data_IF_152007357498
#
_entry.id   IF_152007357498
#
_cell.length_a   1.000
_cell.length_b   1.000
_cell.length_c   1.000
_cell.angle_alpha   90.00
_cell.angle_beta   90.00
_cell.angle_gamma   90.00
#
_symmetry.space_group_name_H-M   'P 1'
#
loop_
_entity.id
_entity.type
_entity.pdbx_description
1 polymer ?
#
# COMPACT_ATOMS: atom_id res chain seq x y z
N UNK A 1 5.26 -36.85 -25.27
CA UNK A 1 6.18 -35.47 -25.84
C UNK A 1 6.23 -34.67 -24.31
N UNK A 2 6.96 -34.48 -23.91
CA UNK A 2 7.16 -34.05 -22.44
C UNK A 2 7.34 -32.40 -22.52
N UNK A 3 6.42 -31.66 -21.85
CA UNK A 3 5.90 -30.42 -21.92
C UNK A 3 7.17 -30.09 -20.43
N UNK A 4 8.48 -29.60 -20.10
CA UNK A 4 8.96 -29.52 -19.03
C UNK A 4 8.37 -27.70 -19.62
N UNK A 5 7.53 -27.92 -18.68
CA UNK A 5 7.47 -25.25 -18.19
C UNK A 5 8.48 -25.69 -17.41
N UNK A 6 9.48 -24.76 -18.48
CA UNK A 6 10.54 -24.40 -17.23
C UNK A 6 10.23 -23.62 -16.10
N UNK A 7 10.91 -23.09 -15.05
CA UNK A 7 10.56 -22.34 -14.30
C UNK A 7 11.42 -21.16 -14.55
N UNK A 8 11.16 -20.13 -15.09
CA UNK A 8 10.95 -18.73 -15.16
C UNK A 8 9.89 -17.87 -15.05
N UNK A 9 9.83 -17.34 -13.68
CA UNK A 9 9.47 -15.99 -12.86
C UNK A 9 10.18 -15.98 -11.65
N UNK A 10 11.02 -15.33 -11.79
CA UNK A 10 12.05 -14.58 -10.26
C UNK A 10 10.59 -13.70 -9.53
N UNK A 11 10.02 -14.47 -8.32
CA UNK A 11 9.00 -14.41 -7.56
C UNK A 11 8.62 -12.51 -7.75
N UNK A 12 7.90 -11.82 -8.47
CA UNK A 12 7.78 -10.33 -8.70
C UNK A 12 8.27 -9.60 -7.50
N UNK A 13 9.31 -9.04 -7.37
CA UNK A 13 9.59 -7.95 -6.39
C UNK A 13 8.08 -7.43 -5.85
N UNK A 14 7.23 -7.50 -4.80
CA UNK A 14 6.24 -6.85 -4.15
C UNK A 14 6.53 -5.14 -3.56
N UNK A 15 6.69 -4.29 -4.04
CA UNK A 15 6.35 -2.64 -3.66
C UNK A 15 5.50 -2.21 -3.76
N UNK A 16 5.60 -1.26 -2.99
CA UNK A 16 4.59 0.42 -3.66
C UNK A 16 5.64 2.05 -3.30
N UNK A 17 5.31 2.75 -4.11
CA UNK A 17 5.83 3.93 -4.48
C UNK A 17 4.93 4.94 -4.52
N UNK A 18 4.76 6.46 -3.69
CA UNK A 18 4.19 7.14 -3.83
C UNK A 18 4.88 8.01 -5.08
N UNK A 19 3.89 8.54 -6.40
CA UNK A 19 4.67 9.29 -7.62
C UNK A 19 3.65 10.26 -7.07
N UNK A 20 3.85 11.38 -7.60
CA UNK A 20 3.46 12.48 -8.16
C UNK A 20 2.74 11.96 -9.74
N UNK A 21 1.57 12.57 -9.71
CA UNK A 21 0.45 12.40 -10.52
C UNK A 21 0.66 13.44 -11.16
N UNK A 22 1.62 14.02 -12.20
CA UNK A 22 1.64 14.97 -13.34
C UNK A 22 1.03 16.67 -12.37
N UNK A 23 -0.12 16.61 -12.23
CA UNK A 23 -0.09 18.00 -11.33
C UNK A 23 0.60 18.31 -10.23
N UNK A 24 1.09 19.32 -9.83
CA UNK A 24 1.46 19.85 -8.55
C UNK A 24 0.98 19.14 -7.44
N UNK A 25 0.08 18.72 -7.01
CA UNK A 25 -0.26 18.50 -5.63
C UNK A 25 -1.05 17.17 -5.92
N UNK A 26 -1.09 16.31 -6.86
CA UNK A 26 -1.76 15.29 -6.46
C UNK A 26 -0.53 14.22 -6.62
N UNK A 27 -0.43 12.77 -5.76
CA UNK A 27 -0.18 11.89 -5.59
C UNK A 27 -0.72 10.84 -5.65
N UNK A 28 -0.37 9.69 -6.40
CA UNK A 28 -0.70 8.39 -6.50
C UNK A 28 0.47 7.39 -5.76
N UNK A 29 -0.23 5.99 -5.10
CA UNK A 29 0.18 5.15 -4.26
C UNK A 29 -0.03 4.01 -5.91
N UNK A 30 1.38 3.93 -6.56
CA UNK A 30 1.56 2.91 -7.28
C UNK A 30 1.85 1.23 -6.23
N UNK A 31 1.06 0.20 -7.38
CA UNK A 31 1.25 -0.58 -6.55
C UNK A 31 2.48 -1.65 -7.97
N UNK A 32 3.17 -2.61 -7.51
CA UNK A 32 3.87 -3.56 -7.99
C UNK A 32 3.04 -4.85 -8.98
N UNK A 33 3.30 -5.34 -10.22
CA UNK A 33 3.16 -6.20 -10.46
C UNK A 33 2.66 -7.39 -9.44
N UNK A 34 3.36 -7.41 -9.19
CA UNK A 34 3.67 -8.65 -7.67
C UNK A 34 2.67 -8.48 -6.80
N UNK A 35 2.71 -7.29 -5.94
CA UNK A 35 1.60 -6.72 -5.61
C UNK A 35 0.63 -7.10 -5.88
N UNK A 36 0.04 -6.35 -7.16
CA UNK A 36 -1.08 -7.03 -7.78
C UNK A 36 -1.74 -8.44 -7.51
N UNK A 37 -1.00 -9.07 -8.02
CA UNK A 37 -0.66 -10.33 -8.26
C UNK A 37 -1.38 -10.98 -6.77
N UNK A 38 -0.70 -10.74 -6.00
CA UNK A 38 -0.73 -11.26 -4.38
C UNK A 38 -2.09 -10.97 -4.24
N UNK A 39 -2.69 -9.44 -4.24
CA UNK A 39 -4.33 -9.14 -3.89
C UNK A 39 -4.94 -9.99 -5.10
N UNK A 40 -4.75 -10.13 -6.06
CA UNK A 40 -5.64 -10.61 -6.93
C UNK A 40 -5.76 -12.19 -6.42
N UNK A 41 -4.66 -12.71 -5.77
CA UNK A 41 -5.10 -14.34 -5.42
C UNK A 41 -5.40 -14.28 -3.61
N UNK A 42 -5.26 -13.76 -3.00
CA UNK A 42 -6.11 -13.16 -1.91
C UNK A 42 -7.47 -12.99 -2.27
N UNK A 43 -8.00 -12.68 -3.89
CA UNK A 43 -9.60 -12.16 -3.67
C UNK A 43 -10.17 -11.03 -3.13
N UNK A 44 -9.27 -10.22 -2.77
CA UNK A 44 -9.65 -9.04 -2.57
C UNK A 44 -9.34 -7.35 -3.30
N UNK A 45 -9.50 -6.03 -2.74
CA UNK A 45 -10.29 -5.24 -3.21
C UNK A 45 -9.94 -4.70 -3.01
N UNK A 46 -9.11 -4.21 -1.53
CA UNK A 46 -9.17 -2.87 -0.93
C UNK A 46 -7.48 -3.19 -0.32
N UNK A 47 -6.60 -2.02 0.30
CA UNK A 47 -5.79 -1.73 1.05
C UNK A 47 -6.03 -0.60 1.92
N UNK A 48 -5.54 -1.34 3.35
CA UNK A 48 -5.07 0.05 4.51
C UNK A 48 -3.35 0.15 4.38
N UNK A 49 -3.45 1.78 4.87
CA UNK A 49 -2.06 1.89 5.13
C UNK A 49 -2.10 2.06 6.79
N UNK A 50 -1.26 1.23 7.58
CA UNK A 50 -0.44 1.34 8.60
C UNK A 50 0.69 1.70 8.99
N UNK A 51 1.23 1.67 9.88
CA UNK A 51 2.30 2.13 10.80
C UNK A 51 2.65 1.53 11.69
N UNK A 52 4.14 1.63 11.79
CA UNK A 52 4.82 1.02 13.30
C UNK A 52 5.85 2.47 13.43
N UNK A 53 5.85 3.51 15.07
CA UNK A 53 6.20 4.76 14.78
C UNK A 53 7.80 4.01 15.54
N UNK A 54 7.67 2.73 16.18
CA UNK A 54 9.27 2.25 17.25
C UNK A 54 10.03 1.90 16.04
N UNK A 55 9.48 1.01 15.54
CA UNK A 55 10.13 0.53 13.87
C UNK A 55 10.18 1.73 12.89
N UNK A 56 9.97 2.83 12.66
CA UNK A 56 9.46 3.66 11.82
C UNK A 56 9.35 2.70 10.61
N UNK A 57 8.05 1.88 10.68
CA UNK A 57 8.33 0.99 9.52
C UNK A 57 6.31 1.54 9.33
N UNK A 58 6.09 1.49 7.45
CA UNK A 58 4.91 1.49 7.08
C UNK A 58 4.34 0.13 6.45
N UNK A 59 3.47 -0.28 6.85
CA UNK A 59 2.70 -1.98 6.68
C UNK A 59 1.47 -1.11 5.22
N UNK A 60 0.96 -2.77 4.62
CA UNK A 60 0.17 -2.49 3.93
C UNK A 60 -1.23 -3.83 3.98
N UNK A 61 -2.24 -3.35 4.56
CA UNK A 61 -3.06 -4.47 5.13
C UNK A 61 -4.14 -4.78 3.32
N UNK A 62 -4.10 -5.86 3.01
CA UNK A 62 -4.87 -6.65 2.01
C UNK A 62 -6.41 -6.89 2.36
N UNK A 63 -7.68 -6.17 2.00
CA UNK A 63 -9.36 -6.77 2.92
C UNK A 63 -10.36 -6.08 1.75
N UNK A 64 -10.90 -6.70 2.56
CA UNK A 64 -12.60 -6.74 1.24
C UNK A 64 -13.19 -5.30 1.67
N UNK A 65 -13.03 -4.96 2.62
CA UNK A 65 -13.96 -3.37 2.94
C UNK A 65 -13.85 -1.89 3.67
N UNK A 66 -12.20 -2.45 3.64
CA UNK A 66 -11.74 -0.71 4.35
C UNK A 66 -10.43 -0.51 3.50
N UNK A 67 -10.46 0.75 3.22
CA UNK A 67 -9.55 1.32 2.94
C UNK A 67 -9.52 2.06 1.34
N UNK A 68 -8.64 1.92 0.58
CA UNK A 68 -8.22 2.45 -0.73
C UNK A 68 -8.66 1.15 -1.53
N UNK A 69 -9.91 1.22 -2.64
CA UNK A 69 -10.03 0.37 -2.82
C UNK A 69 -9.59 0.01 -4.52
N UNK A 70 -8.22 -1.00 -4.91
CA UNK A 70 -7.66 -0.80 -5.90
C UNK A 70 -8.11 -1.77 -7.10
N UNK A 71 -9.50 -2.11 -7.24
CA UNK A 71 -10.37 -2.29 -8.45
C UNK A 71 -10.47 -0.99 -8.99
N UNK A 72 -11.16 -0.99 -10.03
CA UNK A 72 -11.87 -0.38 -10.76
C UNK A 72 -13.15 -0.25 -10.96
N UNK A 73 -13.83 0.03 -11.47
CA UNK A 73 -15.70 -0.26 -11.18
C UNK A 73 -16.07 -1.58 -11.89
N UNK A 74 -14.94 -1.78 -13.24
CA UNK A 74 -15.42 -2.95 -13.82
C UNK A 74 -14.21 -4.23 -13.02
N UNK A 75 -13.97 -4.09 -11.87
CA UNK A 75 -13.14 -5.10 -11.44
C UNK A 75 -11.58 -5.55 -11.88
N UNK A 76 -11.46 -4.34 -12.45
CA UNK A 76 -9.90 -4.58 -12.40
C UNK A 76 -8.60 -3.73 -11.73
N UNK A 77 -8.02 -4.72 -11.55
CA UNK A 77 -6.58 -3.89 -10.46
C UNK A 77 -6.14 -2.60 -11.15
N UNK A 78 -6.25 -1.54 -10.47
CA UNK A 78 -5.10 -0.45 -10.64
C UNK A 78 -3.95 -0.43 -10.23
N UNK A 79 -3.32 0.04 -11.60
CA UNK A 79 -2.00 -0.11 -11.42
C UNK A 79 -1.62 1.58 -10.42
N UNK A 80 -2.37 2.28 -9.98
CA UNK A 80 -2.38 3.10 -9.09
C UNK A 80 -3.60 3.70 -8.38
N UNK A 81 -3.40 4.07 -7.20
CA UNK A 81 -4.55 4.85 -6.38
C UNK A 81 -4.07 5.95 -5.77
N UNK A 82 -5.27 7.16 -6.11
CA UNK A 82 -4.89 8.26 -5.40
C UNK A 82 -4.85 8.53 -3.64
N UNK A 83 -3.85 9.06 -3.58
CA UNK A 83 -3.25 9.47 -1.92
C UNK A 83 -2.65 10.38 -1.89
N UNK A 84 -3.53 11.61 -2.01
CA UNK A 84 -2.68 12.89 -1.68
C UNK A 84 -2.78 13.43 -0.14
N UNK A 85 -4.41 13.06 0.33
CA UNK A 85 -4.59 13.39 1.43
C UNK A 85 -3.77 12.69 2.68
N UNK A 86 -3.90 11.08 1.69
CA UNK A 86 -3.12 9.89 3.07
C UNK A 86 -2.07 10.20 2.83
N UNK A 87 -1.10 10.86 2.04
CA UNK A 87 0.58 10.49 1.91
C UNK A 87 1.30 12.26 3.38
N UNK A 88 -0.18 12.98 2.60
CA UNK A 88 0.08 14.71 3.68
C UNK A 88 0.48 13.92 5.03
N UNK A 89 -0.99 13.05 5.37
CA UNK A 89 -0.90 12.62 6.62
C UNK A 89 0.12 11.33 6.96
N UNK A 90 0.54 10.60 6.78
CA UNK A 90 1.81 9.88 6.76
C UNK A 90 3.10 10.85 6.74
N UNK A 91 3.64 11.86 6.21
CA UNK A 91 4.29 12.77 5.67
C UNK A 91 4.96 12.94 7.34
N UNK A 92 3.90 13.47 8.01
CA UNK A 92 3.72 13.94 9.63
C UNK A 92 4.39 13.21 10.73
N UNK A 93 3.74 12.00 10.45
CA UNK A 93 3.51 10.68 10.94
C UNK A 93 5.28 10.10 10.86
N UNK A 94 5.56 9.83 9.99
CA UNK A 94 6.71 9.09 8.88
C UNK A 94 7.94 10.21 8.20
N UNK A 95 8.54 10.68 8.88
CA UNK A 95 9.32 12.01 8.09
C UNK A 95 10.09 11.35 7.12
N UNK A 96 10.38 10.11 7.03
CA UNK A 96 11.03 8.89 6.41
C UNK A 96 10.42 8.55 5.03
N UNK A 97 9.20 8.31 4.78
CA UNK A 97 8.81 8.28 3.78
C UNK A 97 8.67 9.61 2.72
N UNK A 98 9.14 8.87 1.61
CA UNK A 98 9.83 10.17 0.42
C UNK A 98 8.71 9.84 -0.99
N UNK A 99 8.23 10.82 -1.75
CA UNK A 99 8.47 10.61 -2.71
C UNK A 99 8.97 10.18 -3.71
N UNK A 100 8.28 9.24 -4.27
CA UNK A 100 9.14 8.80 -5.78
C UNK A 100 9.99 7.83 -5.33
N UNK A 101 9.86 6.95 -4.02
CA UNK A 101 10.80 6.08 -3.56
C UNK A 101 10.57 4.76 -3.76
N UNK A 102 10.89 3.84 -3.38
CA UNK A 102 10.60 2.04 -3.60
C UNK A 102 10.75 1.80 -2.36
N UNK A 103 9.62 1.09 -1.88
CA UNK A 103 9.21 0.71 -0.64
C UNK A 103 9.34 -0.93 -0.84
N UNK A 104 10.20 -1.94 -1.16
CA UNK A 104 9.58 -3.13 -0.71
C UNK A 104 9.43 -3.58 -0.22
N UNK A 105 8.31 -4.48 0.07
CA UNK A 105 7.65 -5.39 1.01
C UNK A 105 7.85 -6.37 1.15
N UNK A 106 7.69 -6.87 2.45
CA UNK A 106 8.16 -8.45 3.31
C UNK A 106 7.10 -8.87 3.67
N UNK A 107 6.42 -10.07 3.61
CA UNK A 107 5.51 -10.84 3.97
C UNK A 107 5.38 -10.81 5.58
N UNK A 108 4.56 -10.14 6.51
CA UNK A 108 4.60 -10.42 8.03
C UNK A 108 3.19 -11.25 8.13
N UNK A 109 2.31 -11.29 8.03
CA UNK A 109 1.21 -12.11 7.95
C UNK A 109 0.59 -12.66 6.42
N UNK A 110 -0.69 -12.88 6.37
CA UNK A 110 -1.53 -14.05 5.48
C UNK A 110 -1.60 -12.72 4.01
N UNK A 111 -2.39 -11.99 5.15
CA UNK A 111 -2.88 -10.64 4.10
C UNK A 111 -1.89 -8.75 4.47
N UNK A 112 -1.09 -9.42 5.28
CA UNK A 112 -0.24 -7.97 5.86
C UNK A 112 1.47 -8.43 5.14
N UNK A 113 1.59 -7.56 4.87
CA UNK A 113 2.91 -6.52 4.63
C UNK A 113 3.86 -5.60 5.28
N UNK A 114 4.61 -5.28 5.22
CA UNK A 114 5.52 -4.18 5.78
C UNK A 114 6.99 -3.84 4.63
N UNK A 115 7.44 -2.53 5.24
CA UNK A 115 8.45 -2.44 3.77
C UNK A 115 9.60 -2.90 4.75
N UNK A 116 10.53 -3.46 3.73
CA UNK A 116 11.75 -3.88 4.72
C UNK A 116 12.38 -2.14 4.59
N UNK A 117 12.85 -2.31 5.83
CA UNK A 117 13.91 -1.39 6.51
C UNK A 117 15.13 -1.87 7.31
N UNK A 118 16.12 -1.43 6.92
CA UNK A 118 17.38 -1.14 7.68
C UNK A 118 17.40 -1.64 8.99
N UNK A 119 16.78 -0.96 9.78
CA UNK A 119 16.31 -0.54 11.17
C UNK A 119 15.19 -2.51 11.48
N UNK A 120 14.82 -3.17 10.76
CA UNK A 120 14.05 -4.15 10.89
C UNK A 120 15.27 -5.16 11.10
N UNK A 121 16.48 -5.42 10.16
CA UNK A 121 17.46 -5.99 9.78
C UNK A 121 18.09 -5.80 11.08
N UNK A 122 18.52 -4.44 11.35
CA UNK A 122 19.52 -4.25 12.42
C UNK A 122 19.31 -4.69 13.67
N UNK A 123 17.62 -4.39 14.54
CA UNK A 123 17.41 -5.05 15.41
C UNK A 123 16.84 -6.19 15.48
N UNK A 124 16.91 -7.21 14.46
CA UNK A 124 16.74 -8.64 13.94
C UNK A 124 15.28 -9.14 14.51
N UNK A 125 14.79 -7.87 14.15
CA UNK A 125 13.38 -8.17 15.01
C UNK A 125 12.03 -9.02 13.89
N UNK A 126 11.38 -9.94 14.15
CA UNK A 126 10.89 -10.58 13.79
C UNK A 126 9.51 -10.20 13.25
N UNK A 127 9.55 -9.92 12.18
CA UNK A 127 7.95 -9.01 11.57
C UNK A 127 6.91 -9.43 11.33
N UNK A 128 6.66 -10.98 12.31
CA UNK A 128 5.70 -11.72 12.77
C UNK A 128 5.32 -10.62 14.10
N UNK A 129 6.00 -10.08 14.97
CA UNK A 129 5.95 -9.50 16.34
C UNK A 129 5.50 -7.82 16.05
N UNK A 130 5.96 -7.24 14.91
CA UNK A 130 5.29 -5.87 14.70
C UNK A 130 3.86 -6.07 14.59
N UNK A 131 3.55 -4.91 15.97
CA UNK A 131 1.92 -4.01 15.72
C UNK A 131 1.96 -3.06 15.22
N UNK A 132 1.35 -2.95 14.21
CA UNK A 132 0.57 -1.51 13.41
C UNK A 132 -0.45 -1.39 13.79
N UNK A 133 -0.35 0.05 13.76
CA UNK A 133 -1.60 1.29 13.66
C UNK A 133 -2.06 1.60 12.61
N UNK A 134 -3.25 0.71 12.29
CA UNK A 134 -3.72 1.04 10.77
C UNK A 134 -4.64 2.71 10.72
N UNK A 135 -4.44 2.86 9.68
CA UNK A 135 -4.61 4.38 9.53
C UNK A 135 -6.74 4.60 9.29
N UNK A 136 -7.34 4.96 9.87
CA UNK A 136 -8.63 5.35 9.73
C UNK A 136 -8.95 6.02 8.33
N UNK A 137 -9.88 5.94 7.49
CA UNK A 137 -10.48 6.27 6.64
C UNK A 137 -10.89 7.78 6.70
N UNK A 138 -10.96 8.26 8.22
CA UNK A 138 -11.74 9.61 8.41
C UNK A 138 -10.60 10.63 8.58
N UNK A 139 -9.64 10.20 8.93
CA UNK A 139 -8.35 10.84 9.14
C UNK A 139 -7.62 11.34 7.79
N UNK A 140 -7.99 10.98 6.68
CA UNK A 140 -7.63 11.41 5.31
C UNK A 140 -8.53 11.82 4.28
N UNK A 141 -9.47 11.00 4.62
CA UNK A 141 -10.86 11.62 3.41
C UNK A 141 -11.22 12.83 4.10
N UNK A 142 -10.99 13.73 2.98
CA UNK A 142 -12.11 15.33 3.25
C UNK A 142 -13.77 14.58 3.51
N UNK A 143 -14.24 15.24 4.31
CA UNK A 143 -15.67 15.33 4.37
C UNK A 143 -16.00 16.12 2.60
N UNK A 144 -17.32 14.74 2.59
CA UNK A 144 -17.83 15.44 1.16
C UNK A 144 -18.82 16.95 2.00
N UNK A 145 -18.22 18.32 2.11
CA UNK A 145 -19.56 19.54 1.93
C UNK A 145 -20.47 18.91 0.42
N UNK A 146 -21.41 18.28 1.47
CA UNK A 146 -22.78 18.51 0.64
C UNK A 146 -23.15 19.94 0.21
N UNK A 147 -22.64 20.30 -1.59
CA UNK A 147 -23.81 21.51 -1.91
C UNK A 147 -24.78 21.05 -2.11
N UNK A 148 -25.63 21.73 -1.35
CA UNK A 148 -26.85 21.94 -1.10
C UNK A 148 -27.49 22.91 -2.36
N UNK A 149 -27.42 21.90 -3.12
CA UNK A 149 -28.01 23.13 -4.44
C UNK A 149 -29.69 23.75 -4.57
N UNK A 150 -29.23 25.02 -3.73
CA UNK A 150 -30.35 25.76 -3.69
C UNK A 150 -30.68 26.10 -5.17
N UNK A 151 -32.04 25.22 -5.30
CA UNK A 151 -32.79 25.41 -6.77
C UNK A 151 -33.78 26.59 -7.02
#
# INVERSE_FOLDING_TARGET
MNFTLENKNPKEKMFIKFNKAGYEDMTSLYLSSGLREFIKYLEMDYIELGYNLDYKVLAVKINRTKGLRVCNDNGKLKAAVATTTLLRYLINLLPEIKLCTTYNLVKVDKDILAMNTSLIDAKKVNPKNLCFTWIEENRYKRKKTQFNKVY
#
